data_IF_096296540116
#
_entry.id   IF_096296540116
#
_cell.length_a   1.000
_cell.length_b   1.000
_cell.length_c   1.000
_cell.angle_alpha   90.00
_cell.angle_beta   90.00
_cell.angle_gamma   90.00
#
_symmetry.space_group_name_H-M   'P 1'
#
loop_
_entity.id
_entity.type
_entity.pdbx_description
1 polymer ?
#
# COMPACT_ATOMS: atom_id res chain seq x y z
N UNK A 1 -14.78 26.62 3.29
CA UNK A 1 -16.21 24.78 2.51
C UNK A 1 -15.33 24.05 3.00
N UNK A 2 -16.04 23.06 3.48
CA UNK A 2 -14.85 21.57 3.95
C UNK A 2 -15.47 20.68 2.89
N UNK A 3 -14.07 20.08 2.24
CA UNK A 3 -14.53 19.14 0.95
C UNK A 3 -13.96 17.95 1.85
N UNK A 4 -14.97 17.02 1.48
CA UNK A 4 -14.35 15.11 2.04
C UNK A 4 -14.22 14.60 0.55
N UNK A 5 -13.17 13.89 0.64
CA UNK A 5 -12.93 13.20 -0.27
C UNK A 5 -12.91 11.28 -0.15
N UNK A 6 -13.41 10.70 -0.31
CA UNK A 6 -14.57 9.11 0.23
C UNK A 6 -13.86 7.98 -0.94
N UNK A 7 -12.84 7.36 -0.20
CA UNK A 7 -12.27 6.50 -1.37
C UNK A 7 -13.07 4.64 -0.82
N UNK A 8 -13.64 3.89 -1.74
CA UNK A 8 -14.15 2.81 -1.59
C UNK A 8 -13.44 2.09 -2.25
N UNK A 9 -12.37 1.25 -1.63
CA UNK A 9 -11.53 0.30 -2.19
C UNK A 9 -12.67 -1.17 -2.59
N UNK A 10 -12.58 -1.72 -3.67
CA UNK A 10 -13.15 -2.91 -4.21
C UNK A 10 -14.63 -2.59 -4.40
N UNK A 11 -14.67 -1.23 -4.13
CA UNK A 11 -16.50 -0.50 -4.41
C UNK A 11 -17.02 -0.92 -5.68
N UNK A 12 -16.43 -1.27 -7.08
CA UNK A 12 -16.75 -1.56 -8.38
C UNK A 12 -16.77 -2.97 -8.26
N UNK A 13 -17.62 -4.17 -8.14
CA UNK A 13 -17.59 -5.65 -8.76
C UNK A 13 -17.63 -5.89 -9.82
N UNK A 14 -17.51 -7.05 -10.61
CA UNK A 14 -17.69 -7.17 -11.59
C UNK A 14 -19.45 -7.05 -12.29
N UNK A 15 -19.40 -6.72 -13.47
CA UNK A 15 -20.86 -5.98 -13.97
C UNK A 15 -21.92 -7.73 -13.79
N UNK A 16 -21.41 -8.64 -14.12
CA UNK A 16 -22.63 -9.96 -13.87
C UNK A 16 -23.13 -10.07 -12.14
N UNK A 17 -22.73 -9.61 -11.32
CA UNK A 17 -22.74 -9.76 -9.72
C UNK A 17 -23.18 -8.37 -9.35
N UNK A 18 -23.69 -7.12 -10.13
CA UNK A 18 -24.15 -5.92 -9.73
C UNK A 18 -25.42 -5.60 -9.42
N UNK A 19 -26.66 -6.21 -9.78
CA UNK A 19 -27.82 -6.54 -9.95
C UNK A 19 -28.14 -7.30 -8.66
N UNK A 20 -27.74 -8.22 -8.32
CA UNK A 20 -27.24 -8.61 -7.13
C UNK A 20 -26.97 -8.47 -5.72
N UNK A 21 -25.75 -7.61 -5.72
CA UNK A 21 -25.33 -6.92 -4.65
C UNK A 21 -26.21 -5.11 -4.52
N UNK A 22 -26.60 -4.72 -5.74
CA UNK A 22 -27.01 -3.78 -5.63
C UNK A 22 -29.13 -3.90 -5.06
N UNK A 23 -29.24 -4.90 -5.21
CA UNK A 23 -30.32 -5.64 -4.28
C UNK A 23 -30.34 -5.97 -2.78
N UNK A 24 -28.91 -6.18 -2.47
CA UNK A 24 -28.09 -6.70 -1.25
C UNK A 24 -27.60 -5.18 -0.03
N UNK A 25 -27.25 -4.37 -0.83
CA UNK A 25 -26.53 -3.51 -0.35
C UNK A 25 -27.27 -2.45 0.52
N UNK A 26 -27.37 -2.46 1.74
CA UNK A 26 -28.40 -1.69 2.88
C UNK A 26 -27.36 0.01 2.98
N UNK A 27 -27.29 0.55 1.79
CA UNK A 27 -26.47 1.93 2.07
C UNK A 27 -27.04 3.13 1.05
N UNK A 28 -28.62 3.28 2.51
CA UNK A 28 -28.93 4.47 1.92
C UNK A 28 -28.29 5.87 2.10
N UNK A 29 -27.60 6.25 2.86
CA UNK A 29 -26.88 7.77 2.55
C UNK A 29 -25.91 7.65 1.63
N UNK A 30 -25.00 6.30 1.08
CA UNK A 30 -24.73 6.24 -0.11
C UNK A 30 -25.66 6.77 -1.32
N UNK A 31 -26.66 5.70 -1.49
CA UNK A 31 -27.57 6.20 -2.45
C UNK A 31 -28.16 7.39 -2.54
N UNK A 32 -28.42 7.80 -1.81
CA UNK A 32 -28.56 9.87 -1.80
C UNK A 32 -27.34 9.73 -2.30
N UNK A 33 -26.30 9.99 -1.96
CA UNK A 33 -24.99 10.92 -2.20
C UNK A 33 -25.20 10.75 -3.64
N UNK A 34 -24.64 9.47 -3.92
CA UNK A 34 -24.70 9.31 -5.68
C UNK A 34 -26.20 9.44 -6.26
N UNK A 35 -27.11 9.94 -6.07
CA UNK A 35 -28.36 10.59 -6.76
C UNK A 35 -27.99 12.32 -6.85
N UNK A 36 -27.06 12.81 -6.09
CA UNK A 36 -26.55 14.22 -6.23
C UNK A 36 -25.50 14.53 -6.95
N UNK A 37 -25.01 13.12 -7.39
CA UNK A 37 -23.83 13.42 -8.24
C UNK A 37 -23.92 13.62 -9.87
N UNK A 38 -23.44 14.87 -9.97
CA UNK A 38 -23.36 15.20 -11.42
C UNK A 38 -22.44 14.70 -12.68
N UNK A 39 -21.74 14.08 -11.86
CA UNK A 39 -20.06 14.13 -12.54
C UNK A 39 -19.68 13.03 -12.28
N UNK A 40 -19.39 11.98 -13.05
CA UNK A 40 -18.88 10.74 -12.96
C UNK A 40 -17.65 10.25 -14.23
N UNK A 41 -16.29 10.06 -13.83
CA UNK A 41 -15.08 9.88 -14.71
C UNK A 41 -14.76 8.34 -14.46
N UNK A 42 -14.52 7.33 -14.78
CA UNK A 42 -13.93 6.23 -14.98
C UNK A 42 -12.51 5.38 -15.74
N UNK A 43 -11.80 5.78 -14.71
CA UNK A 43 -10.29 5.79 -15.08
C UNK A 43 -9.93 4.24 -15.49
N UNK A 44 -9.74 3.94 -16.65
CA UNK A 44 -9.41 2.66 -17.46
C UNK A 44 -7.90 2.22 -16.25
N UNK A 45 -7.79 1.28 -15.99
CA UNK A 45 -6.80 0.38 -15.39
C UNK A 45 -6.02 -0.17 -16.45
N UNK A 46 -4.62 0.08 -16.56
CA UNK A 46 -3.63 -0.96 -17.43
C UNK A 46 -4.08 -2.15 -16.74
N UNK A 47 -4.11 -3.18 -17.84
CA UNK A 47 -4.41 -4.58 -17.89
C UNK A 47 -2.97 -4.99 -16.92
N UNK A 48 -1.63 -4.51 -16.83
CA UNK A 48 -0.13 -4.93 -16.82
C UNK A 48 -0.37 -3.89 -15.76
N UNK A 49 -1.25 -3.24 -14.71
CA UNK A 49 -0.73 -2.07 -13.46
C UNK A 49 -0.92 -3.50 -12.16
N UNK A 50 0.28 -2.93 -12.00
CA UNK A 50 0.69 -4.07 -10.82
C UNK A 50 0.30 -3.45 -9.33
N UNK A 51 0.00 -1.76 -9.28
CA UNK A 51 -0.53 -1.15 -8.08
C UNK A 51 -2.19 -1.46 -8.33
N UNK A 52 -3.05 -1.59 -7.33
CA UNK A 52 -4.32 -1.53 -7.11
C UNK A 52 -5.07 0.06 -7.36
N UNK A 53 -5.80 0.05 -8.60
CA UNK A 53 -6.19 1.48 -8.84
C UNK A 53 -6.99 2.60 -7.86
N UNK A 54 -7.17 1.93 -6.71
CA UNK A 54 -7.06 2.70 -5.68
C UNK A 54 -5.95 3.62 -5.11
N UNK A 55 -4.84 2.53 -5.08
CA UNK A 55 -3.18 3.04 -4.66
C UNK A 55 -2.70 3.78 -5.12
N UNK A 56 -2.92 4.02 -7.05
CA UNK A 56 -2.70 4.80 -8.09
C UNK A 56 -3.73 5.99 -7.85
N UNK A 57 -4.77 6.06 -7.67
CA UNK A 57 -5.46 6.58 -7.58
C UNK A 57 -4.90 7.99 -5.99
N UNK A 58 -4.69 7.24 -5.20
CA UNK A 58 -4.07 7.78 -3.70
C UNK A 58 -2.98 8.75 -4.18
N UNK A 59 -2.13 7.84 -5.22
CA UNK A 59 0.11 8.45 -4.96
C UNK A 59 -0.52 9.99 -6.00
N UNK A 60 -1.38 9.75 -7.37
CA UNK A 60 -1.96 10.86 -7.81
C UNK A 60 -2.60 12.04 -7.16
N UNK A 61 -3.68 11.78 -5.87
CA UNK A 61 -4.11 12.64 -5.60
C UNK A 61 -3.27 13.84 -4.65
N UNK A 62 -2.13 12.42 -3.92
CA UNK A 62 -1.32 13.60 -2.86
C UNK A 62 -0.04 13.65 -4.10
N UNK A 63 0.07 13.63 -5.40
CA UNK A 63 1.14 14.59 -6.14
C UNK A 63 2.57 13.54 -5.79
N UNK A 64 2.59 12.31 -5.24
CA UNK A 64 3.28 11.66 -5.61
C UNK A 64 3.61 10.68 -6.36
N UNK A 65 4.62 10.82 -7.13
CA UNK A 65 5.16 9.83 -8.60
C UNK A 65 5.94 8.64 -8.42
N UNK A 66 6.57 8.67 -7.21
CA UNK A 66 6.82 7.25 -7.01
C UNK A 66 6.21 5.99 -6.16
N UNK A 67 5.03 5.84 -6.68
CA UNK A 67 4.12 4.78 -6.27
C UNK A 67 3.79 4.94 -4.89
N UNK A 68 3.12 3.39 -4.26
CA UNK A 68 2.86 3.10 -2.81
C UNK A 68 3.75 3.55 -2.21
N UNK A 69 5.07 3.20 -2.37
CA UNK A 69 5.68 3.75 -1.04
C UNK A 69 5.66 4.90 -0.06
N UNK A 70 5.63 6.19 -1.55
CA UNK A 70 5.86 7.21 -1.34
C UNK A 70 4.39 7.67 -0.64
N UNK A 71 3.67 7.14 -0.85
CA UNK A 71 2.42 7.66 -0.26
C UNK A 71 2.01 6.92 1.56
N UNK A 72 2.69 5.21 1.55
CA UNK A 72 2.81 4.97 2.80
C UNK A 72 3.88 5.50 3.46
N UNK A 73 5.03 6.26 3.41
CA UNK A 73 5.55 7.07 3.97
C UNK A 73 5.17 8.67 4.42
N UNK A 74 4.36 9.01 3.46
CA UNK A 74 3.24 10.30 3.59
C UNK A 74 2.79 10.42 4.63
N UNK A 75 1.98 8.95 4.75
CA UNK A 75 0.96 8.67 6.03
C UNK A 75 1.92 8.43 7.35
N UNK A 76 3.07 8.10 7.29
CA UNK A 76 3.41 7.62 8.61
C UNK A 76 4.92 9.03 8.61
N UNK A 77 4.51 9.92 8.22
CA UNK A 77 5.05 11.01 8.19
C UNK A 77 6.23 11.09 8.16
N UNK A 78 6.87 10.58 7.31
CA UNK A 78 8.78 10.25 6.29
C UNK A 78 8.39 10.85 5.15
N UNK A 79 9.67 11.78 4.99
CA UNK A 79 9.66 12.50 3.69
C UNK A 79 9.87 11.72 2.55
N UNK A 80 9.47 11.44 1.46
CA UNK A 80 10.28 10.85 0.21
C UNK A 80 10.47 11.71 -0.30
N UNK A 81 11.31 12.57 -0.55
CA UNK A 81 11.53 14.12 -1.44
C UNK A 81 12.63 13.55 -2.88
N UNK A 82 13.51 12.42 -2.15
CA UNK A 82 13.94 11.95 -3.30
C UNK A 82 14.39 10.41 -3.18
N UNK A 83 14.54 9.50 -4.10
CA UNK A 83 14.95 8.45 -4.53
C UNK A 83 13.22 7.62 -4.78
N UNK A 84 14.36 6.23 -4.67
CA UNK A 84 13.49 5.02 -5.28
C UNK A 84 12.93 4.45 -3.59
N UNK A 85 12.20 4.08 -3.26
CA UNK A 85 11.78 3.86 -2.08
C UNK A 85 10.72 2.38 -2.57
N UNK A 86 10.99 1.68 -1.23
CA UNK A 86 10.05 0.55 -1.60
C UNK A 86 9.88 0.16 0.03
N UNK A 87 8.72 -0.59 0.34
CA UNK A 87 8.07 -0.64 1.20
C UNK A 87 8.44 -2.33 1.35
N UNK A 88 9.04 -2.79 2.75
CA UNK A 88 9.76 -3.79 3.47
C UNK A 88 9.09 -4.09 4.52
N UNK A 89 8.48 -4.96 4.46
CA UNK A 89 7.70 -5.81 5.46
C UNK A 89 8.39 -7.42 6.49
N UNK A 90 8.59 -6.98 7.63
CA UNK A 90 8.86 -8.48 8.51
C UNK A 90 8.20 -9.47 8.22
N UNK A 91 9.17 -10.66 8.07
CA UNK A 91 7.99 -12.14 7.57
C UNK A 91 9.18 -13.42 8.25
N UNK A 92 7.97 -14.40 8.55
CA UNK A 92 8.70 -15.35 9.35
C UNK A 92 8.95 -16.59 7.93
N UNK A 93 10.03 -16.68 7.81
CA UNK A 93 10.44 -17.59 6.69
C UNK A 93 11.12 -18.90 7.41
N UNK A 94 10.12 -19.71 7.51
CA UNK A 94 10.46 -21.24 7.90
C UNK A 94 11.21 -22.07 6.61
N UNK A 95 12.38 -22.44 7.22
CA UNK A 95 13.67 -23.01 6.24
C UNK A 95 13.58 -24.54 6.24
N UNK A 96 12.84 -25.51 5.65
CA UNK A 96 13.30 -26.74 5.27
C UNK A 96 14.14 -27.30 4.68
N UNK A 97 14.64 -28.76 4.36
CA UNK A 97 15.81 -29.29 3.74
C UNK A 97 15.18 -28.63 2.44
N UNK A 98 13.91 -29.11 1.67
CA UNK A 98 13.60 -29.09 0.54
C UNK A 98 12.37 -28.25 0.08
N UNK A 99 12.10 -26.94 1.35
CA UNK A 99 11.08 -26.43 1.37
C UNK A 99 11.48 -25.02 2.05
N UNK A 100 10.88 -23.75 1.36
CA UNK A 100 10.50 -22.73 2.31
C UNK A 100 9.61 -21.98 2.02
N UNK A 101 8.78 -21.86 3.06
CA UNK A 101 7.58 -21.75 3.20
C UNK A 101 7.18 -19.81 4.48
N UNK A 102 7.03 -19.27 3.53
CA UNK A 102 6.31 -17.55 4.49
C UNK A 102 5.43 -17.77 5.50
N UNK A 103 5.23 -17.87 6.62
CA UNK A 103 4.07 -17.33 7.71
C UNK A 103 3.11 -16.38 6.59
N UNK A 104 1.91 -15.65 6.97
CA UNK A 104 1.41 -15.39 6.73
C UNK A 104 1.55 -13.97 7.67
N UNK A 105 2.29 -12.88 6.96
CA UNK A 105 2.41 -11.66 7.82
C UNK A 105 2.23 -11.02 8.62
N UNK A 106 0.32 -10.85 8.49
CA UNK A 106 -0.57 -10.29 9.44
C UNK A 106 -0.76 -11.32 10.41
N UNK A 107 -0.27 -12.48 10.47
CA UNK A 107 0.03 -12.95 11.91
C UNK A 107 1.22 -12.69 12.71
N UNK A 108 2.18 -12.63 12.27
CA UNK A 108 3.69 -11.99 12.99
C UNK A 108 3.41 -11.17 14.44
N UNK A 109 2.47 -10.84 14.30
CA UNK A 109 1.79 -10.09 15.48
C UNK A 109 3.18 -9.71 16.16
N UNK A 110 4.22 -8.62 15.73
CA UNK A 110 5.34 -7.94 16.56
C UNK A 110 4.66 -7.21 17.39
N UNK A 111 4.99 -6.76 18.30
CA UNK A 111 5.04 -5.75 19.57
C UNK A 111 5.76 -4.97 18.77
N UNK A 112 5.45 -3.36 19.18
CA UNK A 112 6.46 -2.36 18.92
C UNK A 112 8.25 -2.18 19.18
N UNK A 113 7.86 -2.71 20.56
CA UNK A 113 9.33 -3.10 21.21
C UNK A 113 9.88 -4.32 20.59
N UNK A 114 9.72 -5.03 19.80
CA UNK A 114 9.89 -6.23 19.18
C UNK A 114 10.49 -5.93 18.24
N UNK A 115 9.33 -5.19 17.21
CA UNK A 115 9.92 -4.44 15.79
C UNK A 115 10.98 -3.76 15.64
N UNK A 116 10.59 -2.76 16.53
CA UNK A 116 12.10 -1.90 17.14
C UNK A 116 13.57 -2.65 17.46
N UNK A 117 13.69 -3.74 17.80
CA UNK A 117 14.88 -4.29 18.27
C UNK A 117 15.37 -4.88 16.59
N UNK A 118 14.08 -5.67 16.28
CA UNK A 118 14.75 -6.26 14.15
C UNK A 118 14.75 -5.48 13.93
N UNK A 119 14.40 -3.65 14.11
CA UNK A 119 14.64 -2.85 13.02
C UNK A 119 16.77 -2.23 13.36
N UNK A 120 16.48 -2.50 14.41
CA UNK A 120 18.12 -2.02 15.22
C UNK A 120 19.09 -2.97 14.83
N UNK A 121 18.47 -4.60 14.92
CA UNK A 121 19.36 -6.06 14.45
C UNK A 121 19.28 -5.57 12.65
N UNK A 122 18.54 -5.64 12.16
CA UNK A 122 18.29 -5.12 10.26
C UNK A 122 19.24 -4.31 9.92
N UNK A 123 18.84 -3.09 10.52
CA UNK A 123 19.82 -1.38 10.16
C UNK A 123 21.11 -1.79 9.48
N UNK A 124 22.19 -2.15 10.02
CA UNK A 124 23.15 -1.79 10.16
C UNK A 124 23.55 -2.68 8.33
N UNK A 125 22.91 -3.83 8.01
CA UNK A 125 23.12 -4.65 6.66
C UNK A 125 22.73 -4.15 5.76
N UNK A 126 21.84 -3.38 5.80
CA UNK A 126 21.23 -2.41 4.91
C UNK A 126 22.09 -1.08 4.56
N UNK A 127 22.40 -0.62 6.03
CA UNK A 127 23.76 0.40 5.71
C UNK A 127 24.88 0.16 4.97
N UNK A 128 25.70 -1.17 5.27
CA UNK A 128 26.44 -1.50 4.38
C UNK A 128 26.39 -2.06 3.19
N UNK A 129 25.25 -1.99 2.62
CA UNK A 129 25.03 -2.32 1.30
C UNK A 129 24.41 -1.13 0.62
N UNK A 130 24.59 0.70 1.22
CA UNK A 130 24.26 1.92 0.47
C UNK A 130 23.11 1.98 0.65
N UNK A 131 21.90 1.12 1.48
CA UNK A 131 20.27 1.09 1.16
C UNK A 131 19.99 1.94 2.32
N UNK A 132 19.24 3.05 2.72
CA UNK A 132 18.99 3.50 3.92
C UNK A 132 17.48 3.19 3.92
N UNK A 133 17.15 1.97 5.57
CA UNK A 133 16.42 1.91 5.93
C UNK A 133 16.05 2.81 7.28
N UNK A 134 14.53 3.06 6.92
CA UNK A 134 13.71 3.95 7.70
C UNK A 134 12.88 3.13 8.50
N UNK A 135 12.16 3.84 9.54
CA UNK A 135 11.28 2.47 10.42
C UNK A 135 10.25 3.78 9.95
N UNK A 136 8.66 2.89 9.75
CA UNK A 136 7.19 3.34 9.44
C UNK A 136 6.52 2.81 10.96
N UNK A 137 6.53 1.72 10.54
CA UNK A 137 5.49 0.87 12.15
C UNK A 137 5.94 -0.71 12.19
N UNK A 138 5.40 -1.00 13.44
CA UNK A 138 6.21 -2.58 13.62
C UNK A 138 6.07 -3.59 12.53
N UNK A 139 5.52 -2.83 11.65
CA UNK A 139 4.67 -4.05 9.99
C UNK A 139 5.55 -3.71 8.81
N UNK A 140 5.71 -2.27 8.83
CA UNK A 140 6.15 -1.40 7.90
C UNK A 140 7.35 -0.57 7.85
N UNK A 141 8.32 -0.84 7.00
CA UNK A 141 9.75 -0.43 7.10
C UNK A 141 9.59 -0.09 5.43
N UNK A 142 10.61 1.25 5.59
CA UNK A 142 11.08 2.01 4.00
C UNK A 142 12.79 1.68 3.74
N UNK A 143 12.87 0.74 2.23
CA UNK A 143 14.51 0.93 2.15
C UNK A 143 14.25 1.84 0.48
N UNK A 144 15.09 2.77 1.01
CA UNK A 144 15.75 3.24 -0.20
C UNK A 144 16.88 2.79 -1.10
N UNK A 145 16.59 2.36 -2.55
CA UNK A 145 17.38 1.96 -3.44
C UNK A 145 17.01 2.19 -4.38
N UNK A 146 17.99 3.65 -4.60
CA UNK A 146 18.36 3.90 -6.07
C UNK A 146 18.76 3.40 -7.45
N UNK A 147 19.77 2.42 -6.96
CA UNK A 147 19.64 1.35 -7.87
C UNK A 147 18.64 0.51 -9.02
N UNK A 148 17.37 0.00 -7.89
CA UNK A 148 16.56 -0.75 -8.00
C UNK A 148 15.12 0.58 -8.98
N UNK A 149 15.77 1.84 -9.33
CA UNK A 149 14.73 2.58 -9.73
C UNK A 149 13.99 2.29 -10.97
N UNK A 150 14.54 0.94 -11.90
CA UNK A 150 13.59 0.41 -12.80
C UNK A 150 13.23 -0.85 -12.41
N UNK A 151 13.17 -1.42 -11.22
CA UNK A 151 12.54 -2.83 -10.62
C UNK A 151 10.90 -2.11 -10.37
N UNK A 152 9.87 -2.63 -11.27
CA UNK A 152 8.90 -2.49 -11.00
C UNK A 152 7.96 -3.54 -9.66
N UNK A 153 7.82 -2.54 -8.66
CA UNK A 153 7.47 -3.96 -7.19
C UNK A 153 5.90 -3.52 -7.10
N UNK A 154 5.35 -2.73 -7.68
CA UNK A 154 3.42 -2.15 -8.23
C UNK A 154 3.49 -1.23 -9.27
#
# INVERSE_FOLDING_TARGET
MTQITLVLPYALPPPELAPDLMRQLKAPALATLLTHASKWRRTPSAPNARALPHELWLAQALGLDDGMAAAAMHGSGLDASAGSWFIVNPAHIQIARTQLTMSDMRQLQLSEADARALFDIAKPYFDEVGQTLLYGDATTWFMRADEWADLQTT
#
